data_IF_213289494144
#
_entry.id   IF_213289494144
#
_cell.length_a   1.000
_cell.length_b   1.000
_cell.length_c   1.000
_cell.angle_alpha   90.00
_cell.angle_beta   90.00
_cell.angle_gamma   90.00
#
_symmetry.space_group_name_H-M   'P 1'
#
loop_
_entity.id
_entity.type
_entity.pdbx_description
1 polymer ?
#
# COMPACT_ATOMS: atom_id res chain seq x y z
N UNK A 1 -17.76 12.06 5.00
CA UNK A 1 -17.52 11.88 3.92
C UNK A 1 -16.26 12.46 2.98
N UNK A 2 -16.54 13.53 2.84
CA UNK A 2 -15.18 13.96 2.25
C UNK A 2 -14.00 14.62 2.87
N UNK A 3 -14.07 14.91 4.35
CA UNK A 3 -13.19 14.99 4.78
C UNK A 3 -12.30 13.40 5.28
N UNK A 4 -12.77 12.43 5.43
CA UNK A 4 -12.08 11.65 5.52
C UNK A 4 -11.49 11.35 4.13
N UNK A 5 -12.08 11.50 3.26
CA UNK A 5 -10.86 10.99 1.98
C UNK A 5 -10.46 12.29 1.72
N UNK A 6 -10.66 13.29 1.99
CA UNK A 6 -9.29 14.37 2.18
C UNK A 6 -7.91 13.67 2.94
N UNK A 7 -8.27 13.92 3.66
CA UNK A 7 -7.45 13.24 5.13
C UNK A 7 -6.37 12.47 4.66
N UNK A 8 -6.91 11.47 3.69
CA UNK A 8 -6.08 9.89 2.90
C UNK A 8 -5.53 11.06 2.48
N UNK A 9 -6.29 11.10 1.51
CA UNK A 9 -5.14 11.99 0.51
C UNK A 9 -4.11 12.57 0.89
N UNK A 10 -4.18 13.46 1.32
CA UNK A 10 -3.03 14.29 2.04
C UNK A 10 -2.40 13.43 2.55
N UNK A 11 -2.62 12.33 3.64
CA UNK A 11 -1.52 11.57 4.62
C UNK A 11 -0.97 10.94 3.54
N UNK A 12 -1.64 10.08 2.42
CA UNK A 12 -1.05 9.33 1.18
C UNK A 12 0.27 10.10 0.55
N UNK A 13 -0.27 11.24 -0.31
CA UNK A 13 0.84 12.07 -0.57
C UNK A 13 1.92 12.87 0.58
N UNK A 14 2.23 12.97 1.75
CA UNK A 14 2.93 13.44 2.51
C UNK A 14 3.65 11.72 2.94
N UNK A 15 2.88 10.64 3.25
CA UNK A 15 4.07 9.47 2.80
C UNK A 15 5.21 9.04 1.48
N UNK A 16 4.31 8.73 0.62
CA UNK A 16 5.11 9.11 -1.32
C UNK A 16 6.18 10.18 -0.93
N UNK A 17 5.96 11.11 0.03
CA UNK A 17 7.11 11.82 -0.47
C UNK A 17 8.22 11.60 0.36
N UNK A 18 7.41 11.82 1.90
CA UNK A 18 8.64 10.74 2.91
C UNK A 18 9.57 9.51 1.93
N UNK A 19 8.70 8.53 1.35
CA UNK A 19 9.32 7.66 0.69
C UNK A 19 10.47 7.78 -0.43
N UNK A 20 10.18 9.25 -0.96
CA UNK A 20 11.21 9.74 -2.23
C UNK A 20 11.95 10.10 -1.67
N UNK A 21 11.88 10.67 -0.24
CA UNK A 21 13.36 11.20 0.24
C UNK A 21 14.15 10.36 0.65
N UNK A 22 13.60 9.18 0.88
CA UNK A 22 14.61 8.03 1.55
C UNK A 22 15.61 7.52 0.77
N UNK A 23 16.91 7.15 1.43
CA UNK A 23 18.13 6.62 0.33
C UNK A 23 18.10 5.67 -0.26
N UNK A 24 17.67 5.62 -1.31
CA UNK A 24 17.26 4.06 -1.96
C UNK A 24 18.39 3.13 -1.85
N UNK A 25 19.50 2.96 -1.39
CA UNK A 25 20.37 1.73 -1.21
C UNK A 25 19.71 1.35 0.15
N UNK A 26 19.26 2.09 1.08
CA UNK A 26 18.49 1.77 2.32
C UNK A 26 17.25 1.32 2.13
N UNK A 27 16.62 0.90 1.53
CA UNK A 27 15.58 0.92 1.42
C UNK A 27 14.92 -0.45 1.58
N UNK A 28 16.02 -1.73 1.46
CA UNK A 28 16.18 -2.91 1.67
C UNK A 28 16.74 -3.12 2.69
N UNK A 29 17.46 -2.61 3.72
CA UNK A 29 17.87 -2.39 5.05
C UNK A 29 16.90 -3.03 6.00
N UNK A 30 17.14 -3.73 7.28
CA UNK A 30 16.15 -3.40 8.32
C UNK A 30 15.77 -2.52 9.16
N UNK A 31 14.89 -1.97 8.99
CA UNK A 31 14.78 -0.35 9.89
C UNK A 31 13.77 -0.43 10.75
N UNK A 32 12.99 -1.34 10.81
CA UNK A 32 11.41 -1.43 11.71
C UNK A 32 11.48 -3.11 12.20
N UNK A 33 12.34 -3.13 12.92
CA UNK A 33 12.66 -4.58 13.50
C UNK A 33 12.97 -5.17 12.49
N UNK A 34 13.02 -6.35 11.80
CA UNK A 34 12.85 -7.43 10.76
C UNK A 34 12.88 -6.58 9.79
N UNK A 35 11.86 -5.52 9.11
CA UNK A 35 11.08 -5.23 8.39
C UNK A 35 12.14 -3.81 7.54
N UNK A 36 12.24 -3.78 6.12
CA UNK A 36 12.76 -2.74 5.36
C UNK A 36 11.56 -1.60 4.94
N UNK A 37 11.96 -0.70 4.41
CA UNK A 37 11.77 0.38 3.80
C UNK A 37 10.21 -0.38 2.43
N UNK A 38 11.12 -1.22 1.87
CA UNK A 38 10.41 -2.42 1.09
C UNK A 38 9.44 -3.19 1.41
N UNK A 39 9.38 -3.80 2.43
CA UNK A 39 8.69 -5.07 3.07
C UNK A 39 7.50 -3.57 4.07
N UNK A 40 7.45 -2.46 4.35
CA UNK A 40 6.46 -1.87 4.77
C UNK A 40 5.53 -1.57 3.39
N UNK A 41 6.37 -0.75 2.45
CA UNK A 41 5.94 -0.46 1.22
C UNK A 41 4.83 -1.69 0.62
N UNK A 42 5.22 -2.82 0.98
CA UNK A 42 4.35 -3.89 0.12
C UNK A 42 3.23 -4.26 0.88
N UNK A 43 3.37 -4.47 2.25
CA UNK A 43 2.29 -4.83 3.10
C UNK A 43 1.42 -3.46 3.39
N UNK A 44 1.60 -2.56 3.26
CA UNK A 44 0.25 -1.46 2.82
C UNK A 44 -0.27 -1.66 1.55
N UNK A 45 0.77 -1.61 0.31
CA UNK A 45 0.35 -1.70 -0.93
C UNK A 45 -0.90 -2.73 -0.74
N UNK A 46 -0.79 -3.86 -0.05
CA UNK A 46 -1.57 -4.83 -0.17
C UNK A 46 -2.40 -5.06 0.43
N UNK A 47 -2.82 -4.04 1.35
CA UNK A 47 -4.16 -3.41 2.22
C UNK A 47 -5.09 -2.44 1.45
N UNK A 48 -4.13 -1.85 0.87
CA UNK A 48 -4.32 -0.91 -0.29
C UNK A 48 -5.49 -1.24 -1.53
N UNK A 49 -4.38 -2.79 -2.18
CA UNK A 49 -5.37 -3.34 -3.03
C UNK A 49 -6.44 -4.56 -2.53
N UNK A 50 -6.62 -4.84 -1.46
CA UNK A 50 -7.49 -5.55 -0.84
C UNK A 50 -8.76 -4.45 -0.41
N UNK A 51 -8.51 -3.49 0.05
CA UNK A 51 -9.68 -2.25 -0.01
C UNK A 51 -10.07 -2.19 -0.81
N UNK A 52 -9.49 -1.79 -2.51
CA UNK A 52 -9.97 -1.51 -3.24
C UNK A 52 -10.84 -2.30 -3.79
N UNK A 53 -10.38 -3.92 -3.81
CA UNK A 53 -11.08 -5.04 -4.29
C UNK A 53 -12.69 -4.96 -3.74
N UNK A 54 -12.59 -4.99 -2.70
CA UNK A 54 -13.92 -4.82 -1.45
C UNK A 54 -15.13 -3.74 -1.88
N UNK A 55 -14.08 -2.55 -1.96
CA UNK A 55 -14.90 -1.44 -2.79
C UNK A 55 -15.61 -2.12 -4.28
N UNK A 56 -14.99 -2.64 -4.76
CA UNK A 56 -15.17 -3.05 -6.18
C UNK A 56 -16.29 -3.85 -6.08
N UNK A 57 -16.08 -4.75 -5.42
CA UNK A 57 -17.10 -5.91 -5.16
C UNK A 57 -18.20 -5.82 -5.12
N UNK A 58 -18.13 -4.61 -3.91
CA UNK A 58 -20.09 -4.11 -3.49
C UNK A 58 -20.45 -3.20 -4.56
N UNK A 59 -19.33 -2.59 -5.36
CA UNK A 59 -20.04 -2.06 -6.64
C UNK A 59 -20.66 -2.63 -7.83
N UNK A 60 -20.40 -4.09 -7.30
CA UNK A 60 -20.38 -4.78 -8.88
C UNK A 60 -22.12 -5.78 -8.14
N UNK A 61 -22.23 -5.38 -6.79
CA UNK A 61 -23.25 -6.35 -5.98
C UNK A 61 -22.83 -7.72 -5.58
N UNK A 62 -21.88 -8.20 -5.65
CA UNK A 62 -20.91 -8.92 -5.45
C UNK A 62 -20.41 -8.82 -3.76
N UNK A 63 -20.75 -10.03 -2.69
CA UNK A 63 -20.25 -9.98 -1.18
C UNK A 63 -18.57 -9.94 -1.16
N UNK A 64 -18.04 -8.69 -0.58
CA UNK A 64 -16.77 -8.52 -0.06
C UNK A 64 -16.16 -9.88 -0.05
N UNK A 65 -14.88 -10.54 -0.17
CA UNK A 65 -14.07 -11.38 0.68
C UNK A 65 -13.36 -10.61 1.75
N UNK A 66 -13.89 -10.76 2.93
CA UNK A 66 -13.26 -10.79 3.96
C UNK A 66 -11.64 -11.60 4.63
N UNK A 67 -10.71 -10.71 5.15
CA UNK A 67 -9.39 -11.53 5.28
C UNK A 67 -9.66 -12.13 6.28
N UNK A 68 -9.83 -13.53 6.85
CA UNK A 68 -10.23 -14.08 7.91
C UNK A 68 -8.87 -14.32 8.84
N UNK A 69 -7.46 -14.28 8.07
CA UNK A 69 -6.59 -14.30 9.13
C UNK A 69 -5.67 -13.26 8.35
N UNK A 70 -5.29 -12.36 9.76
CA UNK A 70 -4.82 -10.75 9.53
C UNK A 70 -3.57 -11.25 9.90
N UNK A 71 -2.65 -12.10 10.58
CA UNK A 71 -1.22 -12.40 10.71
C UNK A 71 -0.76 -13.21 9.15
N UNK A 72 -1.52 -14.19 9.06
CA UNK A 72 -1.57 -14.53 7.54
C UNK A 72 -1.25 -13.69 6.48
N UNK A 73 -2.06 -12.75 6.21
CA UNK A 73 -2.05 -12.30 5.01
C UNK A 73 -0.88 -11.32 5.18
N UNK A 74 -0.49 -10.82 6.15
CA UNK A 74 0.30 -10.01 7.16
C UNK A 74 1.65 -10.26 5.90
N UNK A 75 1.84 -11.75 6.61
CA UNK A 75 3.31 -12.68 6.28
C UNK A 75 3.35 -13.05 5.24
N UNK A 76 2.28 -13.43 4.37
CA UNK A 76 2.34 -13.46 2.75
C UNK A 76 2.54 -12.23 2.09
N UNK A 77 1.75 -11.02 2.50
CA UNK A 77 2.25 -9.85 1.39
C UNK A 77 3.51 -8.98 2.23
N UNK A 78 4.38 -8.90 3.29
CA UNK A 78 5.59 -8.80 3.63
C UNK A 78 6.54 -9.06 2.65
N UNK A 79 5.95 -10.74 2.44
CA UNK A 79 7.53 -11.97 1.31
C UNK A 79 7.00 -11.28 0.01
N UNK A 80 6.03 -10.92 -0.18
CA UNK A 80 5.54 -10.91 -1.96
C UNK A 80 6.57 -9.40 -1.86
N UNK A 81 7.72 -9.95 -2.98
CA UNK A 81 8.42 -8.72 -3.82
C UNK A 81 7.73 -7.37 -4.76
N UNK A 82 7.16 -6.80 -3.79
CA UNK A 82 6.66 -5.37 -4.63
C UNK A 82 7.70 -5.18 -5.98
N UNK A 83 7.84 -4.99 -7.12
CA UNK A 83 8.09 -4.74 -8.32
C UNK A 83 8.47 -3.10 -7.64
N UNK A 84 9.81 -2.66 -7.27
CA UNK A 84 9.94 -1.19 -6.97
C UNK A 84 9.63 -0.71 -8.75
N UNK A 85 8.50 -0.69 -8.86
CA UNK A 85 8.16 -0.10 -10.02
C UNK A 85 8.46 1.98 -9.75
N UNK A 86 9.70 1.88 -10.58
CA UNK A 86 9.89 3.81 -10.03
C UNK A 86 8.52 4.39 -10.20
N UNK A 87 8.52 5.31 -9.02
CA UNK A 87 7.28 6.01 -9.21
C UNK A 87 7.02 6.88 -10.65
N UNK A 88 7.67 6.97 -11.18
CA UNK A 88 7.21 7.54 -12.83
C UNK A 88 6.33 6.57 -13.78
N UNK A 89 5.75 5.34 -13.22
CA UNK A 89 5.08 4.59 -13.75
C UNK A 89 3.84 4.75 -13.83
N UNK A 90 3.02 5.26 -12.39
CA UNK A 90 1.66 5.03 -11.86
C UNK A 90 0.80 5.47 -13.23
N UNK A 91 -0.31 4.78 -13.42
CA UNK A 91 -1.34 5.07 -14.48
C UNK A 91 -1.62 6.34 -14.06
N UNK A 92 -2.31 7.36 -15.47
CA UNK A 92 -3.05 8.75 -14.80
C UNK A 92 -4.06 8.76 -14.45
N UNK A 93 -4.62 7.73 -13.90
CA UNK A 93 -5.67 7.60 -12.77
C UNK A 93 -5.57 7.88 -11.43
N UNK A 94 -3.84 7.45 -10.80
CA UNK A 94 -3.26 7.32 -9.51
C UNK A 94 -3.03 8.69 -9.51
N UNK A 95 -2.94 10.14 -10.18
CA UNK A 95 -2.22 11.17 -10.15
C UNK A 95 -3.55 12.04 -9.82
N UNK A 96 -4.00 12.23 -8.08
CA UNK A 96 -4.98 13.31 -7.83
C UNK A 96 -3.94 14.58 -7.19
#
# INVERSE_FOLDING_TARGET
MDELINNYKSARSVFIQAVDHFPVEKRTEALFGSWSLKDILAHITAWEKASVQKVNDIVVGKEPVWIDNVEKFNEQTAKEKSPVLGLSRLPAFLQF
#
